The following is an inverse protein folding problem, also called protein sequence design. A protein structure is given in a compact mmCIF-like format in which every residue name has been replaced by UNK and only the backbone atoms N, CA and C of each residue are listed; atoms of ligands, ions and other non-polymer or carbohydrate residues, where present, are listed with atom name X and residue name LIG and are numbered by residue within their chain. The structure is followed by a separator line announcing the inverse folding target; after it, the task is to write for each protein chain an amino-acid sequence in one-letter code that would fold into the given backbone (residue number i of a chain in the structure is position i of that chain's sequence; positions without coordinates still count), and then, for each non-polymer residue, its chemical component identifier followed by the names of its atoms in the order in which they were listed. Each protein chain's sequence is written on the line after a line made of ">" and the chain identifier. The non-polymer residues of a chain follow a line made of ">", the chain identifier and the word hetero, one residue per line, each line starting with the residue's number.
data_IF_772763838287
#
_entry.id   IF_772763838287
#
_cell.length_a   1.000
_cell.length_b   1.000
_cell.length_c   1.000
_cell.angle_alpha   90.00
_cell.angle_beta   90.00
_cell.angle_gamma   90.00
#
_symmetry.space_group_name_H-M   'P 1'
#
loop_
_entity.id
_entity.type
_entity.pdbx_description
1 polymer ?
#
# COMPACT_ATOMS: atom_id res chain seq x y z
N UNK A 1 60.73 19.99 18.81
CA UNK A 1 60.75 18.08 18.20
C UNK A 1 58.89 18.23 18.53
N UNK A 2 58.76 18.66 19.88
CA UNK A 2 57.53 18.03 20.11
C UNK A 2 56.21 18.76 18.95
N UNK A 3 56.22 19.87 18.81
CA UNK A 3 55.14 20.71 18.23
C UNK A 3 54.68 20.40 16.99
N UNK A 4 55.68 19.87 16.22
CA UNK A 4 55.50 18.92 14.77
C UNK A 4 54.83 17.34 14.79
N UNK A 5 54.96 17.29 16.03
CA UNK A 5 53.93 15.91 16.48
C UNK A 5 52.73 15.87 16.46
N UNK A 6 52.28 16.77 16.96
CA UNK A 6 50.79 17.14 17.64
C UNK A 6 49.84 17.58 16.32
N UNK A 7 50.82 18.17 15.36
CA UNK A 7 50.03 18.84 14.32
C UNK A 7 49.97 17.99 13.28
N UNK A 8 50.56 16.78 13.17
CA UNK A 8 50.67 15.43 12.10
C UNK A 8 49.37 15.27 12.48
N UNK A 9 49.32 14.96 13.96
CA UNK A 9 48.40 14.03 15.05
C UNK A 9 46.79 14.94 14.50
N UNK A 10 46.64 15.95 14.98
CA UNK A 10 45.39 17.27 14.05
C UNK A 10 45.18 16.96 13.08
N UNK A 11 45.91 16.72 12.24
CA UNK A 11 45.58 16.86 10.92
C UNK A 11 44.98 15.46 10.43
N UNK A 12 45.67 14.46 11.02
CA UNK A 12 45.28 13.32 10.42
C UNK A 12 43.98 12.66 11.71
N UNK A 13 43.80 13.29 12.55
CA UNK A 13 42.46 12.81 13.34
C UNK A 13 41.08 13.92 12.58
N UNK A 14 41.50 15.07 11.97
CA UNK A 14 40.80 16.03 11.33
C UNK A 14 40.11 15.63 9.90
N UNK A 15 40.68 14.49 9.45
CA UNK A 15 40.77 13.98 8.37
C UNK A 15 39.94 12.61 8.40
N UNK A 16 40.07 12.24 9.58
CA UNK A 16 39.29 10.51 10.33
C UNK A 16 37.85 10.90 10.27
N UNK A 17 37.39 12.03 10.57
CA UNK A 17 36.06 12.75 11.41
C UNK A 17 35.86 13.16 10.28
N UNK A 18 36.03 13.80 9.00
CA UNK A 18 35.68 14.49 7.87
C UNK A 18 35.25 12.73 6.61
N UNK A 19 36.22 12.11 7.03
CA UNK A 19 35.73 11.00 6.05
C UNK A 19 35.05 10.28 6.60
N UNK A 20 34.86 9.93 8.07
CA UNK A 20 33.56 9.32 8.76
C UNK A 20 32.41 9.89 8.53
N UNK A 21 32.30 11.17 9.08
CA UNK A 21 31.32 12.13 8.61
C UNK A 21 30.89 11.88 6.96
N UNK A 22 31.26 11.93 6.29
CA UNK A 22 30.89 11.88 4.71
C UNK A 22 30.54 10.60 4.19
N UNK A 23 31.32 9.48 4.69
CA UNK A 23 30.69 8.15 4.80
C UNK A 23 29.53 8.21 5.58
N UNK A 24 29.07 8.61 6.68
CA UNK A 24 27.69 8.33 7.48
C UNK A 24 26.79 9.01 6.87
N UNK A 25 26.86 10.31 5.85
CA UNK A 25 26.16 10.77 4.96
C UNK A 25 25.68 9.90 4.11
N UNK A 26 26.92 9.65 3.50
CA UNK A 26 26.44 8.69 2.58
C UNK A 26 25.70 7.22 2.47
N UNK A 27 26.03 7.21 3.67
CA UNK A 27 25.29 5.91 3.66
C UNK A 27 23.75 5.56 4.43
N UNK A 28 23.63 6.94 5.23
CA UNK A 28 22.46 6.93 5.98
C UNK A 28 21.49 6.97 4.79
N UNK A 29 20.16 6.19 5.15
CA UNK A 29 19.38 5.91 3.90
C UNK A 29 18.75 7.57 3.80
N UNK A 30 18.43 7.78 2.99
CA UNK A 30 17.05 8.74 2.87
C UNK A 30 16.27 8.71 3.49
N UNK A 31 15.79 9.60 3.95
CA UNK A 31 14.23 9.52 5.15
C UNK A 31 13.18 9.63 3.87
N UNK A 32 12.51 8.65 4.18
CA UNK A 32 11.70 8.33 2.50
C UNK A 32 10.89 9.60 3.25
N UNK A 33 10.55 10.40 2.78
CA UNK A 33 9.02 11.96 3.08
C UNK A 33 8.24 11.02 2.01
N UNK A 34 7.54 10.28 3.16
CA UNK A 34 6.07 10.18 2.94
C UNK A 34 5.42 10.97 2.70
N UNK A 35 5.17 12.30 2.53
CA UNK A 35 4.21 13.17 2.20
C UNK A 35 2.91 12.71 1.89
N UNK A 36 2.23 12.67 3.19
CA UNK A 36 1.29 12.83 3.66
C UNK A 36 -0.06 12.89 2.37
N UNK A 37 -0.34 12.46 1.68
CA UNK A 37 -1.46 13.50 0.69
C UNK A 37 -2.85 13.83 1.44
N UNK A 38 -3.01 15.07 1.69
CA UNK A 38 -4.34 15.44 1.86
C UNK A 38 -5.42 15.45 0.81
N UNK A 39 -6.30 14.87 0.97
CA UNK A 39 -7.25 14.45 -0.19
C UNK A 39 -7.60 15.35 -1.46
N UNK A 40 -7.21 15.56 -2.32
CA UNK A 40 -7.54 15.57 -3.71
C UNK A 40 -6.73 14.20 -4.74
N UNK A 41 -7.56 13.26 -5.01
CA UNK A 41 -7.31 12.61 -5.43
C UNK A 41 -7.48 12.89 -7.53
N UNK A 42 -6.57 13.84 -7.75
CA UNK A 42 -6.41 14.11 -9.11
C UNK A 42 -5.76 12.98 -9.81
N UNK A 43 -6.07 11.77 -9.70
CA UNK A 43 -5.97 11.01 -10.61
C UNK A 43 -6.25 9.57 -10.57
N UNK A 44 -7.41 9.63 -9.65
CA UNK A 44 -7.62 8.34 -9.11
C UNK A 44 -8.84 7.81 -10.68
N UNK A 45 -9.61 6.70 -10.66
CA UNK A 45 -10.73 6.16 -11.60
C UNK A 45 -11.86 7.12 -11.20
N UNK A 46 -12.55 7.61 -12.36
CA UNK A 46 -13.77 8.58 -12.12
C UNK A 46 -14.67 7.48 -11.38
N UNK A 47 -15.22 8.43 -10.36
CA UNK A 47 -16.42 7.75 -10.08
C UNK A 47 -16.28 6.05 -8.81
N UNK A 48 -15.14 5.45 -9.34
CA UNK A 48 -14.94 4.44 -8.40
C UNK A 48 -14.28 5.20 -7.37
N UNK A 49 -14.85 4.28 -6.07
CA UNK A 49 -14.52 4.67 -4.73
C UNK A 49 -14.02 3.59 -3.61
N UNK A 50 -13.28 3.46 -3.14
CA UNK A 50 -12.85 2.48 -1.94
C UNK A 50 -12.84 2.77 -0.31
N UNK A 51 -13.83 2.04 0.44
CA UNK A 51 -13.77 2.23 1.52
C UNK A 51 -13.69 1.33 2.57
N UNK A 52 -13.24 1.27 3.67
CA UNK A 52 -13.30 0.58 5.11
C UNK A 52 -13.97 0.53 5.86
N UNK A 53 -14.48 -0.38 6.62
CA UNK A 53 -15.32 -0.53 7.80
C UNK A 53 -14.98 -1.59 8.64
N UNK A 54 -15.03 -1.62 10.16
CA UNK A 54 -14.88 -2.90 10.77
C UNK A 54 -16.31 -3.51 11.05
N UNK A 55 -15.93 -4.76 10.81
CA UNK A 55 -17.20 -5.57 10.78
C UNK A 55 -17.42 -6.72 11.73
N UNK A 56 -16.64 -6.93 12.19
CA UNK A 56 -16.05 -7.53 13.45
C UNK A 56 -15.11 -7.51 14.16
N UNK A 57 -15.14 -7.46 15.83
CA UNK A 57 -13.71 -7.64 16.63
C UNK A 57 -13.60 -9.03 16.84
N UNK A 58 -14.07 -10.02 16.51
CA UNK A 58 -13.45 -11.25 16.53
C UNK A 58 -13.98 -12.41 16.22
N UNK A 59 -13.39 -12.78 14.94
CA UNK A 59 -11.99 -12.76 14.71
C UNK A 59 -12.22 -10.85 14.24
N UNK A 60 -11.20 -10.29 14.19
CA UNK A 60 -11.12 -9.06 13.69
C UNK A 60 -11.33 -9.09 12.20
N UNK A 61 -12.66 -8.34 11.66
CA UNK A 61 -12.56 -8.89 10.66
C UNK A 61 -12.74 -7.11 9.59
N UNK A 62 -12.55 -6.99 8.74
CA UNK A 62 -12.60 -5.63 8.09
C UNK A 62 -13.45 -5.91 6.76
N UNK A 63 -13.77 -4.60 6.71
CA UNK A 63 -14.39 -4.80 5.02
C UNK A 63 -14.01 -3.68 4.24
N UNK A 64 -13.93 -4.26 3.02
CA UNK A 64 -13.50 -3.30 1.78
C UNK A 64 -14.90 -3.00 1.03
N UNK A 65 -15.10 -1.87 0.76
CA UNK A 65 -16.31 -1.69 -0.34
C UNK A 65 -15.35 -0.82 -1.47
N UNK A 66 -16.13 -1.50 -1.98
CA UNK A 66 -15.31 -0.84 -3.68
C UNK A 66 -17.24 -0.46 -4.50
N UNK A 67 -17.01 0.72 -5.19
CA UNK A 67 -18.36 1.73 -5.52
C UNK A 67 -18.12 1.84 -6.61
N UNK A 68 -18.94 1.60 -7.97
CA UNK A 68 -18.75 2.72 -9.31
C UNK A 68 -19.81 3.71 -9.43
N UNK A 69 -19.83 4.51 -9.25
CA UNK A 69 -20.60 6.40 -8.82
C UNK A 69 -20.86 6.75 -10.34
N UNK A 70 -19.87 5.81 -10.91
CA UNK A 70 -19.83 6.25 -12.30
C UNK A 70 -21.64 5.96 -12.88
N UNK A 71 -22.12 6.83 -13.66
CA UNK A 71 -23.19 7.13 -14.23
C UNK A 71 -23.58 6.09 -15.04
N UNK A 72 -22.69 5.92 -16.20
CA UNK A 72 -22.73 4.59 -17.40
C UNK A 72 -21.59 3.95 -17.71
N UNK A 73 -20.55 4.11 -17.11
CA UNK A 73 -19.07 3.65 -17.61
C UNK A 73 -18.90 2.04 -16.51
N UNK A 74 -18.92 0.97 -17.03
CA UNK A 74 -18.55 0.07 -16.48
C UNK A 74 -16.69 -0.08 -16.04
N UNK A 75 -16.39 0.07 -15.14
CA UNK A 75 -15.06 -0.83 -14.58
C UNK A 75 -14.81 -1.72 -14.94
N UNK A 76 -13.74 -2.34 -15.47
CA UNK A 76 -12.97 -3.50 -14.23
C UNK A 76 -11.57 -3.33 -13.97
N UNK A 77 -11.24 -4.46 -12.91
CA UNK A 77 -10.12 -3.56 -12.16
C UNK A 77 -9.24 -5.05 -11.89
N UNK A 78 -7.61 -4.80 -11.81
CA UNK A 78 -7.04 -5.80 -11.32
C UNK A 78 -6.86 -5.84 -9.98
N UNK A 79 -7.08 -7.09 -9.21
CA UNK A 79 -6.94 -7.19 -7.66
C UNK A 79 -5.54 -6.99 -7.43
N UNK A 80 -5.04 -7.19 -7.79
CA UNK A 80 -3.76 -7.10 -7.41
C UNK A 80 -2.65 -6.25 -6.81
N UNK A 81 -2.73 -6.05 -5.49
CA UNK A 81 -2.15 -4.99 -4.75
C UNK A 81 -2.64 -4.19 -4.37
N UNK A 82 -4.28 -4.26 -4.61
CA UNK A 82 -5.41 -3.46 -3.62
C UNK A 82 -6.23 -4.35 -2.61
N UNK A 83 -6.55 -3.33 -2.14
CA UNK A 83 -7.84 -4.05 -0.88
C UNK A 83 -8.59 -5.29 -1.00
N UNK A 84 -8.91 -5.60 -2.76
CA UNK A 84 -9.12 -6.23 -3.07
C UNK A 84 -8.12 -7.27 -3.18
N UNK A 85 -7.32 -7.76 -3.09
CA UNK A 85 -6.49 -8.57 -3.55
C UNK A 85 -6.30 -9.62 -2.15
N UNK A 86 -7.09 -11.38 -2.59
CA UNK A 86 -6.76 -12.32 -1.53
C UNK A 86 -5.53 -12.09 -0.80
N UNK A 87 -4.64 -11.64 -0.71
CA UNK A 87 -3.24 -11.64 -0.47
C UNK A 87 -3.04 -10.32 0.27
N UNK A 88 -3.77 -9.48 0.14
CA UNK A 88 -3.73 -7.99 0.35
C UNK A 88 -2.95 -7.45 2.06
N UNK A 89 -2.87 -8.12 2.77
CA UNK A 89 -2.31 -8.45 4.22
C UNK A 89 -0.57 -8.87 3.92
N UNK A 90 -0.48 -9.49 3.08
CA UNK A 90 0.29 -10.31 2.92
C UNK A 90 1.50 -9.70 2.20
N UNK A 91 0.81 -8.69 1.15
CA UNK A 91 1.23 -7.83 0.07
C UNK A 91 1.71 -6.59 0.88
N UNK A 92 1.14 -6.21 1.90
CA UNK A 92 1.82 -4.78 2.92
C UNK A 92 0.61 -3.89 1.99
N UNK A 93 -0.34 -4.03 1.92
CA UNK A 93 -1.15 -3.12 1.03
C UNK A 93 -1.97 -2.32 2.30
N UNK A 94 -2.18 -2.57 2.78
CA UNK A 94 -2.38 -1.64 4.28
C UNK A 94 -1.59 -0.65 5.37
N UNK A 95 -1.83 0.00 6.06
CA UNK A 95 -0.86 1.33 6.19
C UNK A 95 -1.55 0.69 7.72
N UNK A 96 -1.13 0.21 8.46
CA UNK A 96 -1.56 0.03 9.90
C UNK A 96 -0.83 0.67 11.28
N UNK A 97 -1.27 1.83 11.82
CA UNK A 97 -0.79 2.23 12.97
C UNK A 97 -1.36 2.16 14.22
N UNK A 98 -0.42 1.66 15.28
CA UNK A 98 -1.12 1.58 16.79
C UNK A 98 -1.38 2.84 17.29
N UNK A 99 -2.79 2.57 17.91
CA UNK A 99 -3.40 3.97 18.32
C UNK A 99 -3.14 4.08 19.43
N UNK A 100 -2.41 3.84 20.30
CA UNK A 100 -1.81 4.11 21.42
C UNK A 100 -0.31 4.99 21.62
N UNK A 101 0.64 4.24 20.73
CA UNK A 101 1.96 4.48 20.62
C UNK A 101 1.98 5.14 19.37
N UNK A 102 0.90 5.33 18.11
CA UNK A 102 1.45 6.19 16.87
C UNK A 102 2.17 5.70 16.05
N UNK A 103 2.49 4.44 16.21
CA UNK A 103 3.64 4.19 15.71
C UNK A 103 3.28 2.75 14.28
N UNK A 104 3.93 3.23 13.42
CA UNK A 104 3.69 1.84 12.02
C UNK A 104 4.03 0.72 13.05
N UNK A 105 2.69 -0.52 12.84
CA UNK A 105 2.94 -1.58 12.59
C UNK A 105 3.85 -2.70 11.86
N UNK A 106 5.37 -3.03 12.30
CA UNK A 106 6.13 -4.07 11.11
C UNK A 106 5.04 -4.93 10.48
N UNK A 107 5.26 -4.98 9.15
CA UNK A 107 4.53 -6.04 8.55
C UNK A 107 5.34 -6.86 8.48
N UNK A 108 5.01 -8.49 8.15
CA UNK A 108 5.84 -9.59 7.42
C UNK A 108 4.91 -9.29 6.03
N UNK A 109 5.85 -8.60 4.81
CA UNK A 109 5.98 -8.70 4.10
C UNK A 109 6.15 -9.89 3.23
N UNK A 110 5.31 -10.38 2.27
CA UNK A 110 6.08 -11.56 1.34
C UNK A 110 5.87 -10.63 0.07
N UNK A 111 6.98 -11.70 -1.16
CA UNK A 111 7.17 -11.51 -2.31
C UNK A 111 6.32 -12.20 -2.75
N UNK A 112 4.90 -11.70 -3.92
CA UNK A 112 3.84 -12.84 -4.50
C UNK A 112 4.21 -13.12 -5.76
N UNK A 113 4.83 -14.33 -6.34
CA UNK A 113 4.50 -14.76 -7.60
C UNK A 113 3.35 -14.96 -8.36
N UNK A 114 3.22 -14.05 -9.47
CA UNK A 114 1.66 -14.01 -9.98
C UNK A 114 1.70 -15.11 -10.47
N UNK A 115 1.07 -15.82 -11.52
CA UNK A 115 0.05 -16.15 -12.40
C UNK A 115 -0.22 -15.89 -13.47
N UNK A 116 0.99 -15.87 -14.79
CA UNK A 116 0.20 -14.82 -16.00
C UNK A 116 -0.50 -15.71 -16.98
N UNK A 117 -1.62 -14.90 -17.63
CA UNK A 117 -1.82 -13.98 -17.61
C UNK A 117 -2.74 -13.61 -16.26
N UNK A 118 -3.36 -12.56 -15.87
CA UNK A 118 -4.57 -12.72 -14.37
C UNK A 118 -5.65 -13.45 -14.74
N UNK A 119 -5.67 -14.85 -13.79
CA UNK A 119 -7.61 -15.66 -14.23
C UNK A 119 -8.75 -14.88 -13.82
N UNK A 120 -9.75 -15.14 -14.16
CA UNK A 120 -10.93 -14.02 -14.38
C UNK A 120 -11.55 -13.63 -12.59
N UNK A 121 -11.31 -14.42 -11.59
CA UNK A 121 -11.19 -14.24 -10.24
C UNK A 121 -10.09 -13.44 -9.75
N UNK A 122 -9.32 -12.82 -10.27
CA UNK A 122 -8.52 -11.72 -10.22
C UNK A 122 -8.93 -10.46 -10.52
N UNK A 123 -9.79 -10.23 -11.57
CA UNK A 123 -10.78 -8.98 -11.77
C UNK A 123 -12.34 -9.66 -11.16
N UNK A 124 -11.89 -7.51 -10.60
CA UNK A 124 -13.38 -6.81 -10.13
C UNK A 124 -13.92 -6.50 -11.07
N UNK A 125 -15.04 -6.71 -11.82
CA UNK A 125 -16.13 -6.03 -12.97
C UNK A 125 -17.49 -5.07 -12.24
N UNK A 126 -17.35 -4.01 -12.57
CA UNK A 126 -18.41 -3.08 -11.40
C UNK A 126 -19.14 -2.18 -12.83
N UNK A 127 -20.23 -2.27 -12.77
CA UNK A 127 -21.63 -1.82 -13.77
C UNK A 127 -21.79 -0.54 -12.82
N UNK A 128 -22.06 0.60 -13.73
CA UNK A 128 -22.62 1.45 -13.42
C UNK A 128 -23.84 1.37 -11.63
N UNK A 129 -23.56 1.95 -10.66
CA UNK A 129 -24.12 1.51 -9.41
C UNK A 129 -24.00 0.28 -8.27
N UNK A 130 -22.96 -0.51 -9.06
CA UNK A 130 -22.52 -1.34 -8.24
C UNK A 130 -21.79 -1.36 -7.48
N UNK A 131 -21.69 -2.15 -6.22
CA UNK A 131 -20.88 -2.02 -5.06
C UNK A 131 -20.12 -3.61 -5.36
N UNK A 132 -19.23 -4.05 -4.57
CA UNK A 132 -18.87 -5.32 -4.41
C UNK A 132 -18.36 -5.06 -2.54
N UNK A 133 -18.16 -5.88 -1.81
CA UNK A 133 -17.54 -5.94 -0.32
C UNK A 133 -16.82 -7.09 -0.43
N UNK A 134 -15.56 -7.39 0.20
CA UNK A 134 -14.32 -8.20 0.46
C UNK A 134 -14.18 -8.07 1.76
N UNK A 135 -14.53 -9.16 2.54
CA UNK A 135 -13.89 -9.11 4.06
C UNK A 135 -12.47 -9.93 4.30
N UNK A 136 -12.00 -9.27 5.12
CA UNK A 136 -10.57 -9.18 5.14
C UNK A 136 -10.39 -9.44 6.90
N UNK A 137 -9.81 -10.93 7.22
CA UNK A 137 -9.69 -11.22 8.65
C UNK A 137 -8.06 -11.61 9.05
N UNK A 138 -8.32 -9.67 10.12
CA UNK A 138 -6.95 -8.90 10.10
C UNK A 138 -6.58 -10.25 11.69
N UNK A 139 -6.09 -10.91 11.18
CA UNK A 139 -5.22 -12.08 12.13
C UNK A 139 -4.13 -12.67 11.51
N UNK A 140 -2.82 -12.28 12.21
CA UNK A 140 -1.86 -12.49 11.46
C UNK A 140 -0.72 -12.21 13.03
N UNK A 141 0.24 -13.28 12.61
CA UNK A 141 1.66 -13.36 13.97
C UNK A 141 1.91 -11.77 14.07
N UNK A 142 2.40 -10.83 13.65
CA UNK A 142 3.04 -9.48 13.49
C UNK A 142 2.11 -9.14 13.91
N UNK A 143 0.25 -9.27 14.54
CA UNK A 143 -0.18 -8.39 15.28
C UNK A 143 0.15 -8.26 16.01
N UNK A 144 0.40 -7.24 17.12
CA UNK A 144 0.77 -7.22 19.08
C UNK A 144 -0.56 -8.43 19.43
N UNK A 145 0.20 -8.92 20.19
CA UNK A 145 -1.16 -10.25 20.93
C UNK A 145 -1.63 -9.17 21.77
N UNK A 146 -1.23 -7.97 22.53
CA UNK A 146 -2.34 -7.15 23.52
C UNK A 146 -3.82 -7.30 23.18
N UNK A 147 -4.47 -7.21 23.87
CA UNK A 147 -6.04 -7.22 23.96
C UNK A 147 -6.35 -6.18 25.35
N UNK A 148 -6.93 -5.11 25.27
CA UNK A 148 -7.51 -4.39 24.07
C UNK A 148 -6.16 -3.68 23.26
N UNK A 149 -6.82 -3.70 21.81
CA UNK A 149 -6.10 -3.40 21.29
C UNK A 149 -6.41 -2.40 19.80
N UNK A 150 -5.96 -1.21 19.93
CA UNK A 150 -6.68 -0.06 18.76
C UNK A 150 -5.34 -0.01 17.98
N UNK A 151 -6.36 0.29 16.20
CA UNK A 151 -5.08 0.53 15.24
C UNK A 151 -6.39 1.32 14.46
N UNK A 152 -5.23 2.05 13.43
CA UNK A 152 -5.48 2.98 12.60
C UNK A 152 -5.46 2.22 11.31
N UNK A 153 -6.11 2.00 10.39
CA UNK A 153 -5.86 1.00 9.26
C UNK A 153 -6.36 2.18 8.08
N UNK A 154 -5.69 2.16 6.82
CA UNK A 154 -6.00 2.49 5.87
C UNK A 154 -5.48 2.13 4.45
N UNK A 155 -5.60 2.17 3.26
CA UNK A 155 -4.56 1.65 2.61
C UNK A 155 -4.81 2.64 1.28
N UNK A 156 -3.55 2.72 0.17
CA UNK A 156 -3.36 3.34 -0.96
C UNK A 156 -2.24 2.88 -1.79
N UNK A 157 -2.71 2.78 -3.05
CA UNK A 157 -1.62 2.41 -4.04
C UNK A 157 -2.16 3.07 -5.19
N UNK A 158 -1.82 2.40 -6.47
CA UNK A 158 -2.51 2.46 -7.48
C UNK A 158 -2.67 1.11 -8.21
N UNK A 159 -3.82 1.22 -9.26
CA UNK A 159 -4.36 0.03 -9.86
C UNK A 159 -3.06 -0.79 -10.77
N UNK A 160 -2.97 -1.92 -11.07
CA UNK A 160 -1.68 -2.38 -11.64
C UNK A 160 -2.68 -2.30 -13.17
N UNK A 161 -3.85 -2.68 -13.59
CA UNK A 161 -4.60 -2.52 -14.56
C UNK A 161 -5.98 -2.28 -14.71
N UNK A 162 -6.67 -1.40 -15.21
CA UNK A 162 -8.18 -1.27 -15.00
C UNK A 162 -8.67 -0.82 -16.84
N UNK A 163 -9.97 -0.69 -16.58
CA UNK A 163 -10.39 -0.98 -18.20
C UNK A 163 -11.78 -0.19 -17.83
N UNK A 164 -12.52 0.17 -19.47
CA UNK A 164 -13.73 -0.04 -19.63
C UNK A 164 -14.58 -0.54 -19.59
N UNK A 165 -14.41 -2.00 -19.81
CA UNK A 165 -14.96 -3.08 -20.29
C UNK A 165 -14.98 -4.41 -19.02
N UNK A 166 -15.84 -4.56 -19.74
CA UNK A 166 -16.71 -6.12 -19.04
C UNK A 166 -15.34 -6.75 -18.88
N UNK A 167 -15.27 -7.61 -17.69
CA UNK A 167 -14.03 -8.60 -18.12
C UNK A 167 -14.16 -9.69 -18.94
N UNK A 168 -15.14 -10.21 -19.56
CA UNK A 168 -15.53 -10.87 -20.66
C UNK A 168 -15.28 -10.49 -22.01
N UNK A 169 -14.85 -9.39 -21.92
CA UNK A 169 -14.78 -8.80 -23.16
C UNK A 169 -13.15 -8.04 -23.38
N UNK A 170 -12.48 -8.65 -22.29
CA UNK A 170 -11.02 -8.53 -22.52
C UNK A 170 -9.85 -9.81 -22.93
N UNK A 171 -9.28 -9.63 -23.85
CA UNK A 171 -8.81 -10.54 -24.48
C UNK A 171 -7.58 -10.68 -23.94
N UNK A 172 -6.87 -12.06 -24.23
CA UNK A 172 -6.13 -12.79 -23.65
C UNK A 172 -4.64 -11.54 -23.28
N UNK A 173 -4.24 -10.86 -24.74
CA UNK A 173 -3.28 -10.06 -25.08
C UNK A 173 -3.53 -9.02 -24.04
N UNK A 174 -4.56 -8.09 -24.04
CA UNK A 174 -5.29 -6.89 -23.05
C UNK A 174 -4.50 -7.34 -21.75
N UNK A 175 -4.89 -8.68 -21.08
CA UNK A 175 -4.27 -9.02 -19.64
C UNK A 175 -3.00 -9.30 -19.60
N UNK A 176 -2.47 -9.91 -20.86
CA UNK A 176 -0.68 -9.98 -20.46
C UNK A 176 -0.40 -8.67 -20.66
N UNK A 177 -1.01 -7.70 -21.19
CA UNK A 177 -0.21 -6.40 -21.10
C UNK A 177 -0.56 -5.44 -20.07
N UNK A 178 -1.24 -5.47 -19.04
CA UNK A 178 -2.34 -5.38 -18.09
C UNK A 178 -1.50 -4.27 -17.90
N UNK A 179 -0.77 -3.90 -17.22
CA UNK A 179 0.41 -2.69 -17.38
C UNK A 179 0.04 -1.59 -18.66
N UNK A 180 -0.25 -1.53 -19.56
CA UNK A 180 -0.69 -1.11 -20.52
C UNK A 180 -1.83 -0.60 -20.81
N UNK A 181 -2.87 -1.04 -19.70
CA UNK A 181 -4.50 -0.35 -19.63
C UNK A 181 -4.27 1.04 -19.27
N UNK A 182 -5.97 1.45 -19.64
CA UNK A 182 -5.78 2.85 -20.02
C UNK A 182 -5.93 3.59 -18.83
N UNK A 183 -6.04 2.41 -17.73
CA UNK A 183 -6.00 3.27 -16.11
C UNK A 183 -5.11 2.69 -15.19
N UNK A 184 -3.95 2.11 -16.10
CA UNK A 184 -2.92 1.02 -15.29
C UNK A 184 -2.13 2.78 -14.42
N UNK A 185 -1.80 2.43 -13.48
CA UNK A 185 -1.27 3.50 -12.25
C UNK A 185 -2.10 4.36 -12.04
N UNK A 186 -3.25 4.74 -12.37
CA UNK A 186 -4.03 5.65 -11.50
C UNK A 186 -4.11 5.33 -10.06
N UNK A 187 -4.66 6.00 -9.20
CA UNK A 187 -4.22 6.14 -7.93
C UNK A 187 -5.78 5.35 -7.15
N UNK A 188 -5.62 4.92 -6.01
CA UNK A 188 -6.33 4.77 -5.10
C UNK A 188 -5.97 5.10 -3.79
N UNK A 189 -7.15 5.57 -3.08
CA UNK A 189 -6.80 5.61 -1.27
C UNK A 189 -8.00 4.94 -0.53
N UNK A 190 -8.11 4.98 0.69
CA UNK A 190 -9.27 4.86 1.08
C UNK A 190 -9.64 5.36 2.37
N UNK A 191 -10.45 5.68 2.93
CA UNK A 191 -10.86 6.40 4.83
C UNK A 191 -9.70 4.82 5.20
N UNK A 192 -9.23 6.25 6.80
CA UNK A 192 -8.75 5.51 7.57
C UNK A 192 -10.07 5.19 8.32
N UNK A 193 -9.81 4.11 9.26
CA UNK A 193 -10.68 2.97 9.66
C UNK A 193 -10.26 2.76 11.59
N UNK A 194 -10.77 3.13 12.38
CA UNK A 194 -9.79 2.80 13.88
C UNK A 194 -10.92 1.51 13.77
N UNK A 195 -9.97 0.23 13.85
CA UNK A 195 -10.35 -1.36 14.28
C UNK A 195 -9.81 -1.52 15.61
N UNK A 196 -10.83 -1.98 16.29
CA UNK A 196 -10.88 -2.31 17.97
C UNK A 196 -10.49 -4.22 17.85
N UNK A 197 -9.57 -4.74 18.81
CA UNK A 197 -9.54 -5.70 18.96
C UNK A 197 -9.18 -6.23 20.32
#
# INVERSE_FOLDING_TARGET
>A
MTALWNLRIALLTGLAITLLGAFYIYQSPSPLDFTQPHRTLRNGLPGLELSLSQKSRNPPTLLVTVENNHSDTTYTVLKWNTPLDPYALDAGVFNIVDGTSHREIEQAIVHITRKMPPPPNQLLTLAPGMREEVEIVFDRPWMPQRRPAIYRVSANGAFKGAWTKHRDELTKEELYAFAASPFSERRFATNEVIVEI
#
